data_IF_627812436212
#
_entry.id   IF_627812436212
#
_cell.length_a   1.000
_cell.length_b   1.000
_cell.length_c   1.000
_cell.angle_alpha   90.00
_cell.angle_beta   90.00
_cell.angle_gamma   90.00
#
_symmetry.space_group_name_H-M   'P 1'
#
loop_
_entity.id
_entity.type
_entity.pdbx_description
1 polymer ?
#
# COMPACT_ATOMS: atom_id res chain seq x y z
N UNK A 1 -3.16 -3.94 -22.93
CA UNK A 1 -2.70 -4.59 -24.33
C UNK A 1 -1.23 -5.84 -23.78
N UNK A 2 -1.96 -7.11 -23.65
CA UNK A 2 -1.00 -7.98 -23.81
C UNK A 2 -0.32 -8.53 -25.42
N UNK A 3 0.97 -8.67 -24.79
CA UNK A 3 1.92 -8.97 -25.66
C UNK A 3 1.66 -10.80 -25.82
N UNK A 4 1.13 -11.00 -27.38
CA UNK A 4 1.43 -12.34 -27.81
C UNK A 4 2.79 -12.94 -28.05
N UNK A 5 2.68 -14.16 -27.84
CA UNK A 5 4.43 -14.58 -27.96
C UNK A 5 4.17 -15.49 -29.05
N UNK A 6 5.86 -15.17 -29.80
CA UNK A 6 6.43 -15.58 -30.67
C UNK A 6 6.34 -16.96 -31.75
N UNK A 7 6.17 -17.08 -32.96
CA UNK A 7 5.53 -18.06 -33.67
C UNK A 7 6.89 -18.83 -33.94
N UNK A 8 8.10 -19.46 -32.99
CA UNK A 8 9.08 -20.15 -33.05
C UNK A 8 8.94 -21.77 -32.30
N UNK A 9 7.70 -21.98 -31.74
CA UNK A 9 7.63 -22.82 -30.71
C UNK A 9 6.94 -24.21 -31.20
N UNK A 10 6.14 -24.06 -32.46
CA UNK A 10 5.35 -24.74 -33.06
C UNK A 10 5.60 -25.66 -34.30
N UNK A 11 7.01 -25.86 -34.35
CA UNK A 11 7.90 -26.09 -35.67
C UNK A 11 8.65 -27.52 -35.09
N UNK A 12 8.30 -27.73 -33.57
CA UNK A 12 9.01 -29.34 -33.31
C UNK A 12 7.47 -30.48 -33.05
N UNK A 13 6.78 -30.08 -33.45
CA UNK A 13 5.65 -31.18 -33.09
C UNK A 13 5.02 -31.34 -34.18
N UNK A 14 5.03 -31.46 -35.85
CA UNK A 14 4.39 -31.58 -36.98
C UNK A 14 5.64 -32.90 -37.61
N UNK A 15 6.83 -32.92 -36.91
CA UNK A 15 8.01 -33.83 -37.85
C UNK A 15 7.66 -35.21 -37.69
N UNK A 16 6.60 -36.03 -37.34
CA UNK A 16 6.72 -37.50 -36.82
C UNK A 16 5.30 -37.97 -37.01
N UNK A 17 4.73 -37.85 -38.13
CA UNK A 17 3.51 -38.75 -38.81
C UNK A 17 3.20 -38.62 -39.79
N UNK A 18 4.64 -38.76 -41.05
CA UNK A 18 4.35 -38.74 -42.78
C UNK A 18 5.95 -39.26 -43.22
N UNK A 19 6.30 -40.24 -42.61
CA UNK A 19 6.83 -41.31 -43.39
C UNK A 19 6.02 -41.83 -44.46
N UNK A 20 6.43 -41.98 -45.35
CA UNK A 20 5.56 -42.48 -46.86
C UNK A 20 5.87 -43.58 -46.91
N UNK A 21 5.39 -44.78 -47.01
CA UNK A 21 5.92 -46.19 -47.36
C UNK A 21 5.22 -46.02 -48.68
N UNK A 22 6.45 -45.69 -49.71
CA UNK A 22 6.74 -46.42 -51.21
C UNK A 22 6.66 -47.84 -51.42
N UNK A 23 5.65 -48.33 -52.20
CA UNK A 23 5.96 -49.44 -53.01
C UNK A 23 5.51 -49.50 -53.91
N UNK A 24 6.57 -49.86 -55.04
CA UNK A 24 5.90 -49.33 -56.83
C UNK A 24 5.32 -50.73 -57.18
N UNK A 25 4.77 -50.62 -58.18
CA UNK A 25 3.60 -51.09 -59.03
C UNK A 25 4.87 -52.48 -60.15
N UNK A 26 3.98 -53.45 -59.55
CA UNK A 26 4.67 -54.33 -60.00
C UNK A 26 3.45 -54.72 -61.60
N UNK A 27 3.80 -54.59 -62.56
CA UNK A 27 2.94 -54.81 -63.74
C UNK A 27 2.60 -56.64 -63.88
N UNK A 28 1.40 -56.96 -64.41
CA UNK A 28 1.13 -58.21 -63.97
C UNK A 28 1.71 -58.98 -65.63
N UNK A 29 2.57 -59.37 -66.08
CA UNK A 29 2.57 -60.52 -67.36
C UNK A 29 3.26 -61.75 -66.70
N UNK A 30 2.18 -62.53 -65.65
CA UNK A 30 2.65 -63.90 -66.38
C UNK A 30 1.23 -64.94 -65.53
N UNK A 31 1.15 -65.90 -67.13
CA UNK A 31 0.40 -66.81 -67.11
C UNK A 31 0.28 -67.76 -65.79
N UNK A 32 -0.79 -68.17 -64.91
CA UNK A 32 -1.50 -69.15 -64.78
C UNK A 32 -2.69 -68.94 -64.91
N UNK A 33 -3.60 -70.10 -65.38
CA UNK A 33 -4.50 -70.32 -64.90
C UNK A 33 -4.92 -71.03 -63.84
N UNK A 34 -6.27 -70.52 -63.28
CA UNK A 34 -6.49 -71.32 -61.69
C UNK A 34 -7.59 -72.55 -62.70
N UNK A 35 -8.23 -73.69 -62.99
CA UNK A 35 -8.56 -74.07 -63.36
C UNK A 35 -10.10 -74.00 -63.04
N UNK A 36 -11.44 -74.30 -63.94
CA UNK A 36 -12.74 -74.34 -63.59
C UNK A 36 -12.90 -74.94 -62.16
N UNK A 37 -13.88 -74.63 -61.68
CA UNK A 37 -15.37 -75.40 -60.69
C UNK A 37 -15.27 -73.83 -59.82
N UNK A 38 -16.82 -73.96 -59.24
CA UNK A 38 -18.33 -74.50 -59.83
C UNK A 38 -19.32 -73.40 -59.62
N UNK A 39 -20.64 -73.39 -59.63
CA UNK A 39 -21.74 -72.50 -60.26
C UNK A 39 -22.42 -72.40 -58.75
N UNK A 40 -21.97 -71.22 -58.36
CA UNK A 40 -23.10 -70.28 -57.36
C UNK A 40 -24.19 -70.65 -58.05
N UNK A 41 -25.24 -70.85 -57.49
CA UNK A 41 -26.61 -70.78 -58.60
C UNK A 41 -27.51 -69.19 -58.35
N UNK A 42 -27.84 -68.94 -58.78
CA UNK A 42 -28.28 -67.69 -58.97
C UNK A 42 -29.27 -67.35 -57.48
N UNK A 43 -29.85 -68.27 -56.94
CA UNK A 43 -30.39 -68.06 -55.70
C UNK A 43 -29.48 -68.07 -54.76
N UNK A 44 -28.92 -68.48 -54.78
CA UNK A 44 -27.57 -68.41 -53.62
C UNK A 44 -26.37 -66.52 -53.61
N UNK A 45 -26.56 -65.92 -54.97
CA UNK A 45 -26.30 -65.17 -54.60
C UNK A 45 -27.23 -64.09 -54.34
N UNK A 46 -28.80 -64.32 -54.93
CA UNK A 46 -29.81 -63.58 -54.38
C UNK A 46 -29.91 -63.72 -52.47
N UNK A 47 -29.67 -64.88 -51.99
CA UNK A 47 -29.33 -64.83 -50.81
C UNK A 47 -28.07 -64.39 -49.84
N UNK A 48 -26.96 -64.10 -50.75
CA UNK A 48 -25.67 -63.68 -50.35
C UNK A 48 -25.96 -62.09 -50.34
N UNK A 49 -26.79 -61.55 -51.44
CA UNK A 49 -26.98 -59.90 -51.50
C UNK A 49 -28.39 -59.61 -50.17
N UNK A 50 -29.03 -60.41 -50.11
CA UNK A 50 -29.92 -60.38 -49.44
C UNK A 50 -29.42 -60.23 -47.78
N UNK A 51 -28.40 -61.20 -47.58
CA UNK A 51 -28.10 -60.71 -45.92
C UNK A 51 -26.55 -59.71 -45.77
N UNK A 52 -26.19 -59.37 -47.03
CA UNK A 52 -25.53 -57.74 -46.86
C UNK A 52 -26.26 -57.26 -46.53
N UNK A 53 -27.88 -56.97 -47.55
CA UNK A 53 -28.49 -55.72 -47.10
C UNK A 53 -28.99 -55.59 -45.54
N UNK A 54 -29.18 -56.80 -45.17
CA UNK A 54 -29.97 -57.07 -43.88
C UNK A 54 -28.60 -56.54 -42.81
N UNK A 55 -27.98 -56.73 -43.32
CA UNK A 55 -26.09 -56.82 -42.63
C UNK A 55 -26.00 -55.03 -42.63
N UNK A 56 -26.01 -54.32 -43.29
CA UNK A 56 -26.07 -53.08 -44.01
C UNK A 56 -27.43 -52.36 -43.03
N UNK A 57 -28.78 -52.48 -42.91
CA UNK A 57 -29.91 -51.97 -42.07
C UNK A 57 -29.29 -52.42 -40.95
N UNK A 58 -28.98 -53.26 -40.43
CA UNK A 58 -28.58 -53.39 -39.18
C UNK A 58 -27.39 -52.65 -38.66
N UNK A 59 -26.71 -52.15 -39.00
CA UNK A 59 -25.47 -51.49 -39.08
C UNK A 59 -25.43 -49.79 -38.78
N UNK A 60 -26.55 -49.19 -39.98
CA UNK A 60 -27.46 -48.32 -40.36
C UNK A 60 -27.97 -48.09 -38.26
N UNK A 61 -29.05 -48.92 -38.21
CA UNK A 61 -29.60 -48.72 -37.26
C UNK A 61 -29.19 -48.58 -35.92
N UNK A 62 -27.69 -49.31 -35.80
CA UNK A 62 -26.88 -49.21 -34.27
C UNK A 62 -26.39 -48.09 -34.72
N UNK A 63 -25.71 -47.79 -35.77
CA UNK A 63 -25.26 -46.27 -35.80
C UNK A 63 -26.38 -45.01 -35.36
N UNK A 64 -27.44 -44.74 -35.90
CA UNK A 64 -28.12 -43.88 -35.45
C UNK A 64 -28.84 -44.19 -33.80
N UNK A 65 -28.79 -45.39 -33.20
CA UNK A 65 -29.20 -45.51 -32.06
C UNK A 65 -27.86 -45.24 -31.25
N UNK A 66 -26.64 -45.62 -31.46
CA UNK A 66 -25.19 -45.02 -31.09
C UNK A 66 -25.15 -43.15 -31.04
N UNK A 67 -26.19 -42.32 -32.08
CA UNK A 67 -26.02 -41.35 -32.36
C UNK A 67 -27.21 -40.73 -31.40
N UNK A 68 -27.85 -41.54 -31.04
CA UNK A 68 -29.55 -41.10 -30.37
C UNK A 68 -28.83 -41.22 -29.02
N UNK A 69 -27.97 -42.38 -28.44
CA UNK A 69 -27.87 -42.75 -26.67
C UNK A 69 -26.55 -41.54 -26.81
N UNK A 70 -25.45 -41.39 -27.38
CA UNK A 70 -24.49 -40.07 -27.21
C UNK A 70 -25.52 -38.46 -27.26
N UNK A 71 -26.80 -38.41 -27.69
CA UNK A 71 -27.52 -36.66 -27.83
C UNK A 71 -28.20 -36.88 -26.30
N UNK A 72 -28.45 -38.48 -25.86
CA UNK A 72 -29.12 -37.88 -24.65
C UNK A 72 -27.89 -37.95 -23.21
N UNK A 73 -27.49 -38.38 -23.46
CA UNK A 73 -26.26 -38.43 -22.91
C UNK A 73 -25.29 -36.79 -22.43
N UNK A 74 -25.39 -35.95 -23.91
CA UNK A 74 -25.41 -34.80 -24.29
C UNK A 74 -26.12 -33.75 -23.28
N UNK A 75 -27.32 -34.28 -23.62
CA UNK A 75 -27.95 -33.31 -22.45
C UNK A 75 -27.91 -33.35 -21.22
N UNK A 76 -27.88 -34.86 -21.03
CA UNK A 76 -28.06 -35.07 -19.38
C UNK A 76 -26.48 -34.11 -18.71
N UNK A 77 -25.73 -34.09 -19.28
CA UNK A 77 -24.39 -33.50 -19.04
C UNK A 77 -24.53 -32.15 -18.82
N UNK A 78 -24.90 -31.27 -19.86
CA UNK A 78 -25.37 -30.21 -19.81
C UNK A 78 -26.52 -29.64 -19.04
N UNK A 79 -27.81 -29.94 -18.37
CA UNK A 79 -28.47 -29.84 -17.36
C UNK A 79 -27.33 -30.10 -16.27
N UNK A 80 -27.14 -31.14 -15.52
CA UNK A 80 -25.97 -31.28 -14.33
C UNK A 80 -25.08 -30.63 -14.42
N UNK A 81 -24.51 -29.72 -15.67
CA UNK A 81 -23.55 -28.57 -15.42
C UNK A 81 -24.21 -27.27 -15.30
N UNK A 82 -25.67 -27.26 -15.73
CA UNK A 82 -26.51 -26.18 -15.49
C UNK A 82 -27.00 -25.64 -13.99
N UNK A 83 -26.98 -27.16 -13.77
CA UNK A 83 -27.84 -27.26 -12.06
C UNK A 83 -26.23 -26.99 -10.80
N UNK A 84 -25.08 -27.63 -11.72
CA UNK A 84 -23.90 -26.80 -10.89
C UNK A 84 -23.73 -25.62 -10.84
N UNK A 85 -23.89 -24.50 -11.65
CA UNK A 85 -23.98 -23.20 -12.27
C UNK A 85 -24.84 -22.45 -11.42
N UNK A 86 -26.21 -23.31 -11.41
CA UNK A 86 -27.24 -22.45 -10.63
C UNK A 86 -27.21 -22.67 -8.91
N UNK A 87 -26.36 -23.62 -8.46
CA UNK A 87 -26.06 -23.86 -7.13
C UNK A 87 -24.92 -22.77 -6.53
N UNK A 88 -23.70 -22.72 -7.54
CA UNK A 88 -22.81 -21.79 -7.54
C UNK A 88 -23.08 -20.60 -7.62
N UNK A 89 -24.01 -20.14 -8.43
CA UNK A 89 -24.24 -18.79 -8.36
C UNK A 89 -25.06 -18.42 -7.11
N UNK A 90 -25.81 -19.37 -6.66
CA UNK A 90 -26.63 -19.24 -5.47
C UNK A 90 -25.59 -19.27 -4.29
N UNK A 91 -24.85 -20.00 -4.00
CA UNK A 91 -24.12 -19.91 -3.20
C UNK A 91 -22.97 -18.31 -2.70
N UNK A 92 -22.59 -17.86 -4.34
CA UNK A 92 -22.31 -16.59 -4.39
C UNK A 92 -23.09 -15.67 -3.98
N UNK A 93 -24.34 -15.85 -4.26
CA UNK A 93 -25.46 -14.32 -3.79
C UNK A 93 -25.35 -14.77 -1.84
N UNK A 94 -25.54 -15.89 -1.77
CA UNK A 94 -25.70 -16.15 -0.19
C UNK A 94 -24.23 -15.44 0.58
N UNK A 95 -23.06 -16.07 -0.09
CA UNK A 95 -21.85 -15.16 0.48
C UNK A 95 -21.71 -13.20 0.42
N UNK A 96 -22.07 -12.76 -0.47
CA UNK A 96 -22.01 -11.29 -1.00
C UNK A 96 -23.20 -11.42 -0.23
N UNK A 97 -24.67 -11.36 0.27
CA UNK A 97 -24.79 -11.11 1.34
C UNK A 97 -24.56 -11.26 2.66
N UNK A 98 -24.34 -12.23 2.99
CA UNK A 98 -23.44 -12.53 4.69
C UNK A 98 -22.65 -11.08 4.77
N UNK A 99 -21.31 -11.08 3.40
CA UNK A 99 -20.39 -9.61 3.09
C UNK A 99 -20.98 -8.97 3.56
N UNK A 100 -21.94 -8.43 3.03
CA UNK A 100 -22.79 -7.21 3.18
C UNK A 100 -23.51 -7.02 4.83
N UNK A 101 -24.01 -8.18 5.33
CA UNK A 101 -24.02 -7.77 6.63
C UNK A 101 -22.98 -7.60 7.38
N UNK A 102 -22.51 -8.45 6.93
CA UNK A 102 -21.06 -7.79 7.83
C UNK A 102 -20.68 -6.37 8.47
N UNK A 103 -20.52 -5.74 6.67
CA UNK A 103 -20.21 -4.56 6.68
C UNK A 103 -21.29 -3.73 7.10
N UNK A 104 -22.44 -3.87 7.12
CA UNK A 104 -23.63 -3.08 7.72
C UNK A 104 -23.73 -3.02 9.01
N UNK A 105 -23.55 -3.71 9.92
CA UNK A 105 -23.05 -4.02 11.38
C UNK A 105 -21.73 -3.83 12.04
N UNK A 106 -20.75 -3.57 10.91
CA UNK A 106 -19.31 -2.93 11.22
C UNK A 106 -19.71 -1.59 11.11
N UNK A 107 -20.12 -0.84 10.18
CA UNK A 107 -21.20 0.51 9.80
C UNK A 107 -21.57 1.20 11.24
N UNK A 108 -22.63 0.17 11.26
CA UNK A 108 -23.77 0.40 12.42
C UNK A 108 -22.98 0.61 14.09
N UNK A 109 -21.72 -0.30 14.14
CA UNK A 109 -20.89 -0.71 15.10
C UNK A 109 -20.05 0.73 15.20
N UNK A 110 -19.42 1.17 14.22
CA UNK A 110 -18.87 2.59 14.25
C UNK A 110 -19.41 3.78 14.19
N UNK A 111 -20.33 3.88 13.60
CA UNK A 111 -21.58 5.09 14.07
C UNK A 111 -21.86 4.96 15.11
N UNK A 112 -22.22 4.20 16.07
CA UNK A 112 -22.23 3.67 17.54
C UNK A 112 -21.26 3.99 18.33
N UNK A 113 -19.91 4.06 17.88
CA UNK A 113 -18.50 4.55 18.60
C UNK A 113 -18.52 5.90 18.81
N UNK A 114 -18.80 6.40 17.40
CA UNK A 114 -18.30 8.05 17.07
C UNK A 114 -19.54 8.77 17.59
N UNK A 115 -21.18 8.50 17.29
CA UNK A 115 -21.90 8.86 18.80
C UNK A 115 -21.45 9.18 19.77
N UNK A 116 -20.66 7.98 20.14
CA UNK A 116 -20.59 7.96 22.03
C UNK A 116 -19.41 8.87 21.95
N UNK A 117 -18.53 8.52 21.57
CA UNK A 117 -17.22 9.90 21.65
C UNK A 117 -17.57 11.12 21.43
N UNK A 118 -18.85 11.77 20.71
CA UNK A 118 -19.16 12.60 20.38
C UNK A 118 -19.92 13.08 21.69
N UNK A 119 -20.61 12.19 22.43
CA UNK A 119 -21.40 12.19 23.50
C UNK A 119 -20.73 12.68 24.68
N UNK A 120 -20.08 11.71 24.77
CA UNK A 120 -18.57 12.07 25.81
C UNK A 120 -17.50 13.53 25.57
N UNK A 121 -17.19 13.58 24.68
CA UNK A 121 -16.53 15.10 24.27
C UNK A 121 -17.28 16.05 24.29
N UNK A 122 -19.10 16.24 24.13
CA UNK A 122 -19.75 17.17 24.26
C UNK A 122 -20.29 17.23 26.18
N UNK A 123 -19.97 16.00 26.79
CA UNK A 123 -20.19 16.10 28.00
C UNK A 123 -18.77 17.13 28.70
N UNK A 124 -17.62 16.40 28.08
CA UNK A 124 -16.03 17.13 29.15
C UNK A 124 -16.31 18.97 28.19
N UNK A 125 -16.84 19.31 27.18
CA UNK A 125 -16.72 20.35 26.63
C UNK A 125 -17.76 21.86 28.26
N UNK A 126 -19.41 20.60 27.96
CA UNK A 126 -20.27 21.24 28.77
C UNK A 126 -19.40 21.47 30.32
N UNK A 127 -18.61 20.28 30.91
CA UNK A 127 -17.61 20.64 32.08
C UNK A 127 -17.03 21.54 32.26
N UNK A 128 -16.23 21.31 31.23
CA UNK A 128 -15.31 22.61 31.07
C UNK A 128 -16.03 23.98 30.65
N UNK A 129 -17.30 24.29 30.06
CA UNK A 129 -17.60 25.47 30.38
C UNK A 129 -18.03 26.04 31.62
N UNK A 130 -18.68 24.79 32.66
CA UNK A 130 -19.25 24.72 33.84
C UNK A 130 -18.50 25.19 34.83
N UNK A 131 -17.19 24.99 34.53
CA UNK A 131 -15.53 25.11 35.72
C UNK A 131 -15.63 26.48 34.91
N UNK A 132 -15.15 27.12 33.79
CA UNK A 132 -14.67 28.19 33.20
C UNK A 132 -15.91 29.11 34.23
N UNK A 133 -17.62 28.94 34.11
CA UNK A 133 -18.06 30.12 34.49
C UNK A 133 -18.14 30.11 36.31
N UNK A 134 -17.62 29.11 36.67
CA UNK A 134 -17.71 29.09 38.37
C UNK A 134 -16.52 29.53 38.06
N UNK A 135 -15.31 29.74 37.55
CA UNK A 135 -13.83 30.89 37.80
C UNK A 135 -14.40 31.97 37.72
N UNK A 136 -15.29 31.80 36.52
CA UNK A 136 -15.71 33.66 36.21
C UNK A 136 -16.78 34.24 37.17
N UNK A 137 -17.33 33.63 37.76
CA UNK A 137 -18.46 33.95 39.11
C UNK A 137 -17.17 34.24 40.43
N UNK A 138 -16.15 33.22 40.57
CA UNK A 138 -15.65 33.26 41.91
C UNK A 138 -14.72 34.53 41.38
N UNK A 139 -13.68 34.68 39.87
CA UNK A 139 -12.65 35.62 40.36
C UNK A 139 -14.18 37.41 40.08
N UNK A 140 -15.23 37.27 40.25
CA UNK A 140 -16.37 38.57 39.63
C UNK A 140 -16.30 38.56 41.18
N UNK A 141 -16.85 37.68 41.76
CA UNK A 141 -16.93 37.87 43.43
C UNK A 141 -15.75 38.15 44.52
N UNK A 142 -14.35 37.71 44.19
CA UNK A 142 -13.28 38.36 44.08
C UNK A 142 -13.02 39.42 43.94
N UNK A 143 -13.52 39.96 42.90
CA UNK A 143 -13.13 41.44 42.08
C UNK A 143 -13.59 42.71 43.22
N UNK A 144 -15.25 41.83 42.99
CA UNK A 144 -16.13 42.65 43.88
C UNK A 144 -15.80 42.93 45.37
N UNK A 145 -15.37 41.49 45.69
CA UNK A 145 -14.94 41.13 47.15
C UNK A 145 -13.45 42.81 47.12
N UNK A 146 -12.46 42.41 46.57
CA UNK A 146 -11.37 42.88 46.08
C UNK A 146 -11.64 44.72 45.97
N UNK A 147 -12.79 44.89 45.03
CA UNK A 147 -13.02 46.41 44.83
C UNK A 147 -14.15 46.95 45.86
N UNK A 148 -14.82 46.76 47.37
CA UNK A 148 -15.02 46.80 48.05
C UNK A 148 -14.07 46.66 49.18
N UNK A 149 -13.18 46.11 49.34
CA UNK A 149 -12.03 45.75 50.07
C UNK A 149 -10.41 47.30 49.57
N UNK A 150 -10.49 47.54 48.28
CA UNK A 150 -9.86 48.47 47.45
C UNK A 150 -10.22 49.72 48.03
N UNK A 151 -11.82 50.00 48.46
CA UNK A 151 -12.48 51.46 48.78
C UNK A 151 -12.52 51.37 49.92
N UNK A 152 -11.61 50.39 50.90
CA UNK A 152 -11.31 50.69 52.13
C UNK A 152 -9.65 50.38 52.87
N UNK A 153 -8.68 50.28 51.65
CA UNK A 153 -7.32 49.92 51.58
C UNK A 153 -6.84 50.05 50.33
N UNK A 154 -6.12 51.32 50.06
CA UNK A 154 -5.55 51.71 48.94
C UNK A 154 -3.80 51.58 49.52
N UNK A 155 -3.29 50.38 49.46
CA UNK A 155 -1.89 50.56 48.92
C UNK A 155 -1.17 49.87 47.93
N UNK A 156 -0.15 50.51 47.34
CA UNK A 156 0.37 50.40 46.52
C UNK A 156 1.57 49.24 45.73
N UNK A 157 1.28 48.40 46.43
CA UNK A 157 1.77 47.33 47.24
C UNK A 157 1.37 45.85 45.62
N UNK A 158 -0.08 45.60 45.45
CA UNK A 158 -0.56 44.60 44.86
C UNK A 158 -0.79 44.66 43.51
N UNK A 159 -0.79 46.02 42.97
CA UNK A 159 -0.72 46.09 41.65
C UNK A 159 0.33 45.68 40.70
N UNK A 160 1.63 45.89 41.75
CA UNK A 160 2.56 45.95 41.05
C UNK A 160 3.29 44.59 40.88
N UNK A 161 2.66 43.75 41.61
CA UNK A 161 2.95 42.36 41.75
C UNK A 161 2.16 41.73 40.64
N UNK A 162 0.89 41.58 40.59
CA UNK A 162 0.13 41.37 39.36
C UNK A 162 0.75 41.51 38.07
N UNK A 163 1.13 42.84 37.68
CA UNK A 163 1.68 43.08 36.68
C UNK A 163 2.51 42.41 36.40
N UNK A 164 3.79 42.07 37.17
CA UNK A 164 4.98 41.49 36.91
C UNK A 164 4.32 39.89 36.85
N UNK A 165 3.72 39.53 37.55
CA UNK A 165 3.40 38.18 36.92
C UNK A 165 3.03 37.58 36.11
N UNK A 166 2.11 38.79 35.13
CA UNK A 166 1.51 38.64 33.60
C UNK A 166 2.65 38.82 32.74
N UNK A 167 3.38 39.36 33.27
CA UNK A 167 4.50 39.89 32.17
C UNK A 167 5.33 38.78 32.22
N UNK A 168 5.47 38.18 33.61
CA UNK A 168 6.03 36.56 33.74
C UNK A 168 5.81 36.21 32.59
N UNK A 169 4.47 35.84 32.70
CA UNK A 169 3.60 34.54 32.05
C UNK A 169 3.48 35.08 30.03
N UNK A 170 3.66 36.06 29.94
CA UNK A 170 3.85 36.33 28.77
C UNK A 170 5.07 36.11 28.28
N UNK A 171 6.26 36.33 28.89
CA UNK A 171 7.64 36.16 28.89
C UNK A 171 8.12 34.70 28.34
N UNK A 172 7.81 34.24 29.89
CA UNK A 172 7.68 32.53 29.47
C UNK A 172 6.94 32.19 28.55
N UNK A 173 5.52 32.63 27.62
CA UNK A 173 4.81 32.18 26.70
C UNK A 173 5.38 32.66 25.43
N UNK A 174 5.89 33.87 25.45
CA UNK A 174 6.66 34.40 24.24
C UNK A 174 8.04 33.39 24.22
N UNK A 175 9.10 33.05 25.29
CA UNK A 175 9.97 32.31 25.36
C UNK A 175 9.69 31.22 24.35
N UNK A 176 8.75 30.37 24.83
CA UNK A 176 8.12 29.24 24.38
C UNK A 176 8.07 28.97 23.15
N UNK A 177 7.70 30.39 22.10
CA UNK A 177 7.58 30.10 20.52
C UNK A 177 8.65 30.77 20.44
N UNK A 178 9.53 31.67 20.88
CA UNK A 178 10.96 31.93 20.36
C UNK A 178 12.12 31.01 20.72
N UNK A 179 11.41 30.04 21.00
CA UNK A 179 12.59 28.82 21.57
C UNK A 179 13.86 28.42 21.12
N UNK A 180 14.04 28.94 19.69
CA UNK A 180 15.36 28.31 19.26
C UNK A 180 15.69 29.60 17.89
N UNK A 181 16.55 30.08 18.63
CA UNK A 181 17.25 31.53 17.96
C UNK A 181 18.52 31.04 16.97
N UNK A 182 18.72 29.52 16.79
CA UNK A 182 19.40 29.31 15.42
C UNK A 182 19.75 27.86 16.04
N UNK A 183 20.13 27.21 14.77
CA UNK A 183 21.05 25.78 14.49
C UNK A 183 22.30 26.35 13.77
N UNK A 184 23.27 26.31 14.28
CA UNK A 184 24.43 26.60 13.96
C UNK A 184 25.00 25.01 13.56
N UNK A 185 25.68 24.87 12.32
CA UNK A 185 26.36 23.45 12.03
C UNK A 185 28.06 23.56 11.34
N UNK A 186 28.68 22.53 11.65
CA UNK A 186 30.11 22.60 12.05
C UNK A 186 30.75 21.48 11.47
N UNK A 187 32.18 21.19 10.74
CA UNK A 187 32.64 20.01 11.05
C UNK A 187 32.49 19.22 12.02
N UNK A 188 32.33 17.63 11.78
CA UNK A 188 32.02 16.90 13.53
C UNK A 188 33.49 17.04 13.86
N UNK A 189 33.41 16.85 15.82
CA UNK A 189 34.56 16.80 16.25
C UNK A 189 34.90 16.07 16.22
N UNK A 190 34.81 14.51 15.84
CA UNK A 190 35.00 13.54 16.37
C UNK A 190 34.44 12.71 17.17
N UNK A 191 33.54 13.46 18.43
CA UNK A 191 32.80 11.96 19.12
C UNK A 191 32.27 11.35 18.37
N UNK A 192 32.48 9.94 19.27
CA UNK A 192 31.72 8.44 18.76
C UNK A 192 29.84 8.64 18.97
N UNK A 193 29.80 8.49 17.34
CA UNK A 193 28.23 8.72 17.11
C UNK A 193 27.71 7.12 18.03
N UNK A 194 27.25 6.69 18.83
CA UNK A 194 26.93 5.91 20.07
C UNK A 194 25.29 5.70 19.72
N UNK A 195 24.81 6.65 18.98
CA UNK A 195 23.18 6.47 19.24
C UNK A 195 22.48 6.34 17.70
N UNK A 196 21.96 5.84 17.44
CA UNK A 196 21.57 5.52 16.13
C UNK A 196 19.76 5.72 16.36
N UNK A 197 19.29 6.44 15.07
CA UNK A 197 17.84 6.52 14.96
C UNK A 197 17.36 6.71 13.60
N UNK A 198 16.23 5.70 13.05
CA UNK A 198 15.92 5.49 11.51
C UNK A 198 14.45 6.03 11.83
N UNK A 199 14.19 6.76 10.47
CA UNK A 199 13.13 8.00 10.00
C UNK A 199 12.77 7.33 8.76
N UNK A 200 11.77 7.35 8.18
CA UNK A 200 11.59 7.69 7.45
C UNK A 200 10.94 9.21 7.04
N UNK A 201 11.59 10.08 5.46
CA UNK A 201 11.70 11.12 5.71
C UNK A 201 11.08 11.47 4.60
N UNK A 202 10.20 12.48 3.75
CA UNK A 202 8.87 12.48 3.44
C UNK A 202 9.79 14.23 2.61
N UNK A 203 10.38 14.44 1.74
CA UNK A 203 10.86 15.79 1.54
C UNK A 203 10.22 16.44 -0.03
N UNK A 204 9.32 17.39 0.33
CA UNK A 204 8.51 17.83 -1.35
C UNK A 204 9.54 18.44 -2.19
N UNK A 205 9.40 18.03 -3.44
CA UNK A 205 10.72 18.29 -4.32
C UNK A 205 10.98 19.94 -4.55
N UNK A 206 12.29 19.68 -4.86
CA UNK A 206 12.42 21.19 -5.06
C UNK A 206 12.03 22.96 -3.65
N UNK A 207 12.09 21.54 -2.35
CA UNK A 207 11.46 22.97 -1.32
C UNK A 207 12.51 22.51 -0.29
N UNK A 208 13.00 23.58 0.22
CA UNK A 208 14.06 24.28 1.38
C UNK A 208 13.54 23.53 2.56
N UNK A 209 13.94 22.42 3.19
CA UNK A 209 12.97 21.83 4.11
C UNK A 209 14.45 21.67 5.12
N UNK A 210 13.60 21.76 6.57
CA UNK A 210 14.85 21.45 7.54
C UNK A 210 14.90 20.25 8.27
N UNK A 211 15.26 19.11 8.48
CA UNK A 211 15.15 18.01 9.57
C UNK A 211 15.71 18.17 10.29
N UNK A 212 15.56 17.91 11.89
CA UNK A 212 16.49 17.95 12.75
C UNK A 212 17.40 18.94 12.46
N UNK A 213 16.97 20.17 12.27
CA UNK A 213 18.30 21.59 12.09
C UNK A 213 18.90 21.25 11.01
N UNK A 214 19.16 20.62 10.13
CA UNK A 214 19.76 19.95 9.02
C UNK A 214 18.77 20.88 8.08
N UNK A 215 19.27 21.86 7.28
CA UNK A 215 18.86 21.95 5.84
C UNK A 215 18.79 21.02 5.17
N UNK A 216 17.89 20.20 4.44
CA UNK A 216 17.64 19.63 3.52
C UNK A 216 16.55 20.36 2.16
N UNK A 217 17.26 19.42 0.83
CA UNK A 217 16.71 19.99 0.11
C UNK A 217 16.92 19.06 -1.51
N UNK A 218 15.56 18.37 -1.44
CA UNK A 218 15.50 17.13 -2.75
C UNK A 218 15.30 17.75 -4.08
N UNK A 219 15.60 17.24 -5.18
CA UNK A 219 15.63 17.85 -6.53
C UNK A 219 15.45 16.54 -7.28
N UNK A 220 14.12 15.94 -7.86
CA UNK A 220 14.07 14.71 -8.08
C UNK A 220 14.43 14.86 -9.87
N UNK A 221 14.95 13.90 -10.56
CA UNK A 221 14.95 13.97 -12.11
C UNK A 221 15.11 12.42 -12.35
N UNK A 222 13.93 12.45 -13.23
CA UNK A 222 13.99 11.06 -13.80
C UNK A 222 14.26 9.60 -13.57
N UNK A 223 14.12 9.54 -12.39
CA UNK A 223 14.17 8.22 -11.57
C UNK A 223 15.66 8.23 -10.73
N UNK A 224 16.51 9.60 -10.49
CA UNK A 224 17.14 9.72 -9.30
C UNK A 224 16.67 11.27 -8.83
N UNK A 225 17.27 10.73 -7.65
CA UNK A 225 17.42 12.28 -6.48
C UNK A 225 18.56 12.74 -6.25
N UNK A 226 18.88 14.24 -6.39
CA UNK A 226 19.54 14.81 -5.60
C UNK A 226 19.45 15.41 -4.58
N UNK A 227 19.73 14.62 -3.54
CA UNK A 227 19.78 15.69 -1.75
C UNK A 227 20.88 15.84 -1.54
N UNK A 228 20.53 17.49 -1.44
CA UNK A 228 21.22 18.31 -0.45
C UNK A 228 21.11 18.56 0.98
N UNK A 229 22.45 18.09 1.44
CA UNK A 229 22.32 17.76 3.14
C UNK A 229 23.30 19.21 3.60
N UNK A 230 23.14 19.90 4.63
CA UNK A 230 23.87 20.95 4.30
C UNK A 230 24.83 21.55 3.97
N UNK A 231 24.58 21.88 2.91
CA UNK A 231 25.14 22.20 1.66
C UNK A 231 25.90 21.35 0.77
N UNK A 232 25.95 19.56 1.24
CA UNK A 232 26.88 18.67 0.72
C UNK A 232 25.47 18.24 -0.72
N UNK A 233 25.86 17.52 -1.38
CA UNK A 233 25.05 17.38 -2.66
C UNK A 233 25.16 15.90 -3.13
N UNK A 234 25.02 14.75 -2.64
CA UNK A 234 24.98 13.45 -3.63
C UNK A 234 23.51 12.99 -4.03
N UNK A 235 23.72 12.23 -5.20
CA UNK A 235 22.54 11.88 -6.53
C UNK A 235 22.43 11.15 -5.91
N UNK A 236 20.91 10.52 -6.10
CA UNK A 236 20.79 8.94 -5.50
C UNK A 236 19.56 8.27 -6.44
N UNK A 237 20.01 7.16 -7.13
CA UNK A 237 18.98 6.24 -7.64
C UNK A 237 18.27 5.91 -6.29
N UNK A 238 17.25 4.97 -7.19
CA UNK A 238 16.50 4.21 -6.02
C UNK A 238 16.32 2.57 -5.40
N UNK A 239 16.69 2.82 -4.04
CA UNK A 239 17.39 1.82 -3.84
C UNK A 239 18.84 2.06 -3.35
N UNK A 240 19.73 3.49 -4.08
CA UNK A 240 20.62 3.43 -3.62
C UNK A 240 21.04 4.38 -1.84
N UNK A 241 21.97 4.07 -1.13
CA UNK A 241 22.38 4.98 -0.14
C UNK A 241 23.77 6.12 -0.27
N UNK A 242 23.24 6.90 -0.15
CA UNK A 242 24.59 8.22 0.34
C UNK A 242 24.60 8.25 1.74
N UNK A 243 26.26 8.29 1.97
CA UNK A 243 26.68 8.73 3.37
C UNK A 243 26.97 10.14 2.98
N UNK A 244 26.65 10.94 4.33
CA UNK A 244 26.79 12.47 4.29
C UNK A 244 27.92 12.30 5.48
N UNK A 245 29.37 12.93 5.17
CA UNK A 245 29.90 13.03 6.00
C UNK A 245 29.71 13.78 7.51
N UNK A 246 30.08 13.39 9.10
CA UNK A 246 29.94 13.76 10.39
C UNK A 246 30.23 15.42 10.36
N UNK A 247 29.48 15.94 10.87
CA UNK A 247 29.20 17.33 11.20
C UNK A 247 28.33 17.86 12.64
N UNK A 248 29.26 18.62 13.23
CA UNK A 248 28.55 18.98 14.14
C UNK A 248 27.58 19.92 14.70
N UNK A 249 26.27 19.69 15.57
CA UNK A 249 25.56 20.58 15.84
C UNK A 249 25.51 21.11 16.62
N UNK A 250 24.74 22.62 16.98
CA UNK A 250 24.59 22.95 18.03
C UNK A 250 23.26 23.86 18.16
N UNK A 251 22.46 23.73 18.80
CA UNK A 251 20.63 23.84 19.36
C UNK A 251 21.05 24.99 20.46
N UNK A 252 20.63 26.31 19.85
CA UNK A 252 20.80 27.77 20.72
C UNK A 252 19.24 28.25 20.76
N UNK A 253 19.26 28.91 22.56
CA UNK A 253 17.74 28.97 22.71
C UNK A 253 18.22 30.57 23.34
N UNK A 254 17.89 31.93 23.23
CA UNK A 254 17.90 32.82 23.49
C UNK A 254 19.73 33.20 23.77
N UNK A 255 20.15 32.61 22.31
CA UNK A 255 22.23 32.53 22.71
C UNK A 255 22.53 31.79 23.54
N UNK A 256 21.85 30.87 24.36
CA UNK A 256 22.57 30.26 25.47
C UNK A 256 22.55 28.66 24.76
N UNK A 257 23.20 27.69 24.51
CA UNK A 257 23.56 26.69 23.68
C UNK A 257 22.68 25.82 25.31
N UNK A 258 21.91 25.01 24.52
CA UNK A 258 21.02 23.58 25.27
C UNK A 258 21.23 22.66 24.47
N UNK A 259 21.85 22.32 23.46
CA UNK A 259 22.20 21.00 23.06
C UNK A 259 23.27 20.78 21.70
N UNK A 260 23.94 20.32 21.86
CA UNK A 260 25.44 19.80 20.89
C UNK A 260 25.03 18.44 20.96
N UNK A 261 25.58 17.75 19.66
CA UNK A 261 25.81 16.43 19.23
C UNK A 261 26.73 16.53 17.73
N UNK A 262 27.72 15.91 17.66
CA UNK A 262 28.32 15.27 16.04
C UNK A 262 26.49 14.25 15.91
N UNK A 263 27.15 14.42 14.59
CA UNK A 263 25.54 13.70 13.91
C UNK A 263 26.61 12.97 12.23
N UNK A 264 25.99 11.82 11.78
CA UNK A 264 25.97 11.51 10.67
C UNK A 264 24.97 10.86 10.36
N UNK A 265 24.26 11.37 8.76
CA UNK A 265 23.25 10.70 8.06
C UNK A 265 23.61 9.89 7.28
N UNK A 266 23.23 8.98 6.80
CA UNK A 266 23.27 8.11 5.73
C UNK A 266 21.19 8.34 5.08
N UNK A 267 21.26 8.55 3.93
CA UNK A 267 19.84 8.62 3.58
C UNK A 267 20.09 7.38 2.14
N UNK A 268 18.82 6.99 2.44
CA UNK A 268 18.49 5.60 1.38
C UNK A 268 17.34 6.30 0.56
N UNK A 269 17.20 6.55 -0.78
CA UNK A 269 16.58 6.99 -1.48
C UNK A 269 15.31 5.96 -2.13
N UNK A 270 14.01 6.39 -1.44
CA UNK A 270 12.99 4.70 -1.79
C UNK A 270 12.01 5.48 -3.07
N UNK A 271 11.97 6.43 -3.59
CA UNK A 271 11.46 6.55 -4.63
C UNK A 271 10.23 8.29 -4.04
N UNK A 272 9.24 8.22 -5.16
CA UNK A 272 8.33 9.17 -5.27
C UNK A 272 6.89 8.57 -4.24
N UNK A 273 6.49 8.49 -2.95
CA UNK A 273 5.35 8.56 -2.42
C UNK A 273 4.59 9.66 -1.82
N UNK A 274 3.22 9.69 -2.91
CA UNK A 274 2.17 10.93 -2.85
C UNK A 274 3.18 12.39 -3.32
N UNK A 275 3.44 12.56 -4.32
CA UNK A 275 4.05 13.59 -4.72
C UNK A 275 5.30 14.44 -3.81
N UNK A 276 5.91 13.12 -2.69
CA UNK A 276 7.15 13.99 -2.28
C UNK A 276 8.12 12.36 -2.28
N UNK A 277 9.73 13.10 -2.56
CA UNK A 277 10.63 11.86 -2.63
C UNK A 277 10.49 11.90 -1.06
N UNK A 278 10.74 10.05 -1.18
CA UNK A 278 10.98 9.54 0.15
C UNK A 278 12.24 8.69 0.50
N UNK A 279 12.73 8.86 1.83
CA UNK A 279 14.10 8.71 1.99
C UNK A 279 13.82 7.57 3.56
N UNK A 280 15.12 6.44 3.40
CA UNK A 280 14.94 6.23 4.76
C UNK A 280 16.43 6.69 5.24
N UNK A 281 16.33 7.39 6.50
CA UNK A 281 17.10 8.27 7.29
C UNK A 281 18.02 7.51 8.18
N UNK A 282 18.94 6.87 8.32
CA UNK A 282 20.05 6.68 9.70
C UNK A 282 20.30 8.03 10.38
N UNK A 283 20.17 7.78 11.24
CA UNK A 283 20.86 9.36 11.95
C UNK A 283 21.49 8.54 12.83
N UNK A 284 22.87 8.58 12.98
CA UNK A 284 23.70 8.51 13.69
C UNK A 284 24.25 9.76 15.12
N UNK A 285 23.97 9.98 15.79
CA UNK A 285 24.56 10.99 16.86
C UNK A 285 25.92 10.62 17.99
N UNK A 286 26.54 11.24 18.42
CA UNK A 286 27.13 11.60 19.52
C UNK A 286 26.31 11.36 20.90
N UNK A 287 25.01 12.15 20.90
CA UNK A 287 24.00 11.90 22.61
C UNK A 287 22.85 12.27 21.77
N UNK A 288 21.67 11.67 22.52
CA UNK A 288 20.44 11.13 22.18
C UNK A 288 19.78 12.40 21.95
N UNK A 289 19.36 12.68 21.22
CA UNK A 289 18.46 14.03 20.76
C UNK A 289 17.32 13.73 21.72
N UNK A 290 16.79 14.99 22.43
CA UNK A 290 15.63 15.07 23.44
C UNK A 290 14.40 15.24 22.49
N UNK A 291 13.52 14.40 22.72
CA UNK A 291 12.68 14.42 21.32
C UNK A 291 11.39 15.57 21.53
N UNK A 292 11.89 16.38 22.61
CA UNK A 292 11.17 17.80 22.72
C UNK A 292 11.65 18.50 21.59
N UNK A 293 12.84 18.71 21.29
CA UNK A 293 13.50 19.46 20.03
C UNK A 293 13.26 18.73 18.98
N UNK A 294 12.88 17.70 18.48
CA UNK A 294 12.46 17.19 17.12
C UNK A 294 11.44 17.50 16.13
N UNK A 295 10.74 18.17 16.80
CA UNK A 295 9.30 18.55 15.93
C UNK A 295 9.86 19.85 16.14
N UNK A 296 10.08 21.20 16.75
CA UNK A 296 10.59 21.91 16.40
C UNK A 296 11.76 22.48 15.70
N UNK A 297 12.65 21.90 15.38
CA UNK A 297 13.71 21.78 14.57
C UNK A 297 13.39 20.78 13.06
N UNK A 298 12.24 20.64 13.33
CA UNK A 298 11.58 19.66 11.60
C UNK A 298 10.93 20.47 10.99
N UNK A 299 10.80 21.63 10.11
CA UNK A 299 10.17 22.37 9.23
C UNK A 299 10.02 22.35 8.06
N UNK A 300 8.75 22.27 7.35
CA UNK A 300 8.37 22.25 5.90
C UNK A 300 8.24 20.46 5.70
N UNK A 301 9.19 19.30 6.61
CA UNK A 301 9.48 18.30 6.11
C UNK A 301 8.15 16.93 7.04
N UNK A 302 7.56 16.01 6.62
CA UNK A 302 6.94 15.31 7.20
C UNK A 302 8.05 14.11 7.30
N UNK A 303 8.08 13.27 8.54
CA UNK A 303 9.22 12.09 8.82
C UNK A 303 7.96 10.94 10.47
N UNK A 304 8.73 10.17 9.61
CA UNK A 304 8.15 8.98 10.87
C UNK A 304 9.52 8.38 11.45
N UNK A 305 9.23 7.78 12.66
CA UNK A 305 10.58 6.95 13.42
C UNK A 305 9.93 5.86 12.60
N UNK A 306 10.99 4.82 12.82
CA UNK A 306 10.64 3.33 12.54
C UNK A 306 12.07 2.57 13.28
#
# INVERSE_FOLDING_TARGET
>A
MVKLPDKASLTGFTQKVGEAVKLPSDSPSDSKTPAASAGVSDDERAKIEAEAIKKYEADLKAKEDAEKAKKYAEIEAKEKEEQERLLAEKQRQEALAIEQQRKDKERQEWEREEARKKAEEDKKRAEIEKEILAKQKQEEKERLAAEKAAKKGQSHTLRNVGIIVVILIAILAGAYISLISGVETFDGYGYPLSYQANYEVFVPDNTNCQFLGMPINALSSGGSVTLMVNNERQTLAIGQQGVFPTKHMTVKVFGIEIFNTDYQLTAEYEGVITNKDAFKFNLKTSSSIPSLLINPLSKNVEYRTI
#
